data_IF_565517126096
#
_entry.id   IF_565517126096
#
_cell.length_a   1.000
_cell.length_b   1.000
_cell.length_c   1.000
_cell.angle_alpha   90.00
_cell.angle_beta   90.00
_cell.angle_gamma   90.00
#
_symmetry.space_group_name_H-M   'P 1'
#
loop_
_entity.id
_entity.type
_entity.pdbx_description
1 polymer ?
#
# COMPACT_ATOMS: atom_id res chain seq x y z
N UNK A 1 -12.33 16.76 -2.07
CA UNK A 1 -11.34 15.67 -1.27
C UNK A 1 -11.92 14.75 -1.79
N UNK A 2 -11.00 13.73 -3.13
CA UNK A 2 -11.46 12.34 -3.76
C UNK A 2 -11.10 11.10 -2.52
N UNK A 3 -12.69 10.37 -2.37
CA UNK A 3 -12.25 9.42 -1.53
C UNK A 3 -11.51 7.95 -1.82
N UNK A 4 -11.52 8.39 -3.16
CA UNK A 4 -10.32 7.34 -4.10
C UNK A 4 -8.96 7.44 -3.49
N UNK A 5 -8.71 8.59 -3.38
CA UNK A 5 -7.10 8.68 -3.07
C UNK A 5 -7.14 8.25 -1.29
N UNK A 6 -8.17 8.40 -0.51
CA UNK A 6 -8.10 8.08 0.92
C UNK A 6 -7.82 6.26 0.85
N UNK A 7 -8.82 5.73 0.39
CA UNK A 7 -8.84 4.55 0.09
C UNK A 7 -7.46 3.91 -0.74
N UNK A 8 -6.72 4.51 -1.50
CA UNK A 8 -5.43 4.17 -1.96
C UNK A 8 -4.08 4.32 -0.77
N UNK A 9 -4.58 5.29 -0.18
CA UNK A 9 -3.14 5.56 0.95
C UNK A 9 -3.51 4.55 2.25
N UNK A 10 -4.74 4.31 2.48
CA UNK A 10 -5.25 3.47 3.62
C UNK A 10 -4.60 2.10 2.92
N UNK A 11 -4.57 1.39 1.87
CA UNK A 11 -4.43 0.58 1.16
C UNK A 11 -2.64 -0.02 1.56
N UNK A 12 -1.77 1.37 1.51
CA UNK A 12 -0.63 0.93 1.75
C UNK A 12 -0.55 1.03 3.39
N UNK A 13 -0.91 1.86 3.90
CA UNK A 13 -1.02 1.68 5.18
C UNK A 13 -1.79 0.19 6.19
N UNK A 14 -2.54 -0.28 6.12
CA UNK A 14 -2.96 -1.44 5.95
C UNK A 14 -2.09 -2.68 5.52
N UNK A 15 -1.55 -2.53 4.33
CA UNK A 15 -0.65 -3.48 3.91
C UNK A 15 0.51 -3.86 4.66
N UNK A 16 1.11 -2.58 5.25
CA UNK A 16 2.57 -2.26 5.65
C UNK A 16 2.24 -2.70 6.91
N UNK A 17 1.00 -2.51 8.06
CA UNK A 17 0.91 -2.78 9.56
C UNK A 17 0.80 -4.31 9.55
N UNK A 18 0.25 -5.02 8.45
CA UNK A 18 -0.11 -6.45 7.74
C UNK A 18 1.12 -7.26 8.04
N UNK A 19 2.05 -6.39 7.24
CA UNK A 19 3.23 -6.96 6.93
C UNK A 19 4.16 -7.01 7.98
N UNK A 20 4.07 -6.39 9.02
CA UNK A 20 4.95 -6.19 10.05
C UNK A 20 5.76 -4.55 9.48
N UNK A 21 5.47 -3.98 8.82
CA UNK A 21 5.88 -2.49 8.90
C UNK A 21 5.39 -1.69 10.24
N UNK A 22 6.38 -0.92 10.28
CA UNK A 22 5.86 0.58 11.09
C UNK A 22 5.64 1.67 9.94
N UNK A 23 4.03 1.85 10.14
CA UNK A 23 4.05 3.10 9.47
C UNK A 23 4.45 4.06 10.25
N UNK A 24 5.30 5.58 9.31
CA UNK A 24 4.98 6.28 10.27
C UNK A 24 4.42 8.00 10.12
N UNK A 25 3.59 8.08 8.98
CA UNK A 25 2.93 9.03 8.74
C UNK A 25 1.78 8.36 7.77
N UNK A 26 0.89 8.93 7.41
CA UNK A 26 -0.29 8.71 6.24
C UNK A 26 -0.80 10.08 6.01
N UNK A 27 -0.64 10.68 4.68
CA UNK A 27 -1.75 11.62 4.59
C UNK A 27 -2.52 11.68 3.18
N UNK A 28 -3.21 12.60 2.82
CA UNK A 28 -4.18 12.32 1.73
C UNK A 28 -3.92 13.85 0.98
N UNK A 29 -2.92 14.84 1.50
CA UNK A 29 -3.27 16.62 1.57
C UNK A 29 -1.83 16.36 0.42
N UNK A 30 -2.04 16.74 -0.80
CA UNK A 30 -0.66 16.90 -1.71
C UNK A 30 0.29 17.67 -1.53
N UNK A 31 2.10 17.29 -1.28
CA UNK A 31 2.79 17.78 -0.91
C UNK A 31 3.16 18.56 -1.59
N UNK A 32 3.00 20.00 -0.99
CA UNK A 32 3.21 21.55 -1.93
C UNK A 32 5.12 21.99 -1.01
N UNK A 33 5.63 20.89 -0.87
CA UNK A 33 6.92 20.81 0.18
C UNK A 33 8.34 20.64 -0.67
N UNK A 34 8.92 21.70 -0.55
CA UNK A 34 10.44 22.12 -1.22
C UNK A 34 11.85 20.76 -1.28
N UNK A 35 10.81 19.57 -0.25
CA UNK A 35 11.92 18.62 0.17
C UNK A 35 11.87 17.29 -0.38
N UNK A 36 12.95 16.48 0.04
CA UNK A 36 13.74 15.53 -0.99
C UNK A 36 12.32 14.80 -1.27
N UNK A 37 12.55 14.29 -2.58
CA UNK A 37 10.82 12.88 -3.07
C UNK A 37 10.62 12.50 -1.74
N UNK A 38 9.62 12.56 -1.31
CA UNK A 38 8.85 11.96 -0.83
C UNK A 38 8.01 10.52 -1.46
N UNK A 39 8.96 9.34 -1.49
CA UNK A 39 8.32 8.00 -2.47
C UNK A 39 6.73 7.92 -1.91
N UNK A 40 5.88 8.23 -2.19
CA UNK A 40 4.42 8.44 -1.53
C UNK A 40 4.08 9.15 -0.66
N UNK A 41 2.66 9.52 -0.41
CA UNK A 41 1.75 10.31 0.67
C UNK A 41 1.98 9.40 2.68
N UNK A 42 2.43 7.75 1.73
CA UNK A 42 2.48 7.00 2.94
C UNK A 42 3.86 7.06 3.50
N UNK A 43 4.41 7.30 4.85
CA UNK A 43 5.89 6.87 5.31
C UNK A 43 5.77 5.40 5.89
N UNK A 44 6.58 4.59 5.31
CA UNK A 44 6.65 3.36 5.99
C UNK A 44 8.59 2.73 6.15
N UNK A 45 8.42 2.17 8.03
CA UNK A 45 9.88 2.05 8.22
C UNK A 45 9.78 0.81 8.63
N UNK A 46 11.03 -0.27 7.78
CA UNK A 46 10.69 -1.65 8.27
C UNK A 46 11.58 -1.95 9.09
N UNK A 47 11.49 -2.64 10.52
CA UNK A 47 12.55 -3.12 11.14
C UNK A 47 13.38 -3.80 10.60
N UNK A 48 14.55 -3.61 10.43
CA UNK A 48 15.44 -4.67 9.86
C UNK A 48 16.39 -5.43 10.83
N UNK A 49 15.54 -6.02 11.44
CA UNK A 49 16.70 -6.89 12.62
C UNK A 49 17.15 -8.12 11.48
N UNK A 50 17.48 -7.85 10.69
CA UNK A 50 18.93 -9.06 10.11
C UNK A 50 18.09 -9.86 8.75
N UNK A 51 17.17 -9.85 8.57
CA UNK A 51 16.17 -10.23 7.63
C UNK A 51 16.50 -10.54 6.03
N UNK A 52 16.17 -11.77 5.46
CA UNK A 52 16.56 -12.03 4.56
C UNK A 52 16.41 -10.81 3.44
N UNK A 53 17.18 -10.06 2.22
CA UNK A 53 16.55 -8.65 1.61
C UNK A 53 15.59 -9.29 0.65
N UNK A 54 15.76 -10.52 0.38
CA UNK A 54 14.56 -11.14 -0.32
C UNK A 54 13.36 -10.49 0.02
N UNK A 55 12.97 -11.30 1.50
CA UNK A 55 11.59 -11.17 2.18
C UNK A 55 11.07 -9.60 2.00
N UNK A 56 12.31 -8.57 2.99
CA UNK A 56 12.05 -7.01 2.68
C UNK A 56 11.33 -6.65 1.21
N UNK A 57 11.83 -7.52 0.08
CA UNK A 57 11.49 -6.90 -1.52
C UNK A 57 10.40 -6.76 -1.64
N UNK A 58 10.08 -8.76 -1.47
CA UNK A 58 8.26 -8.84 -1.54
C UNK A 58 7.60 -8.68 -0.64
N UNK A 59 7.64 -8.03 0.64
CA UNK A 59 7.24 -7.10 1.20
C UNK A 59 7.04 -5.70 0.98
N UNK A 60 7.86 -5.25 0.74
CA UNK A 60 7.54 -3.80 -0.70
C UNK A 60 6.80 -3.71 -1.69
N UNK A 61 6.96 -4.85 -2.29
CA UNK A 61 6.28 -5.45 -3.71
C UNK A 61 4.83 -5.13 -2.92
N UNK A 62 4.59 -5.92 -2.32
CA UNK A 62 2.98 -6.61 -1.62
C UNK A 62 2.28 -5.01 -1.16
N UNK A 63 3.04 -4.12 -0.43
CA UNK A 63 2.62 -2.86 0.00
C UNK A 63 2.30 -1.80 -1.08
N UNK A 64 3.32 -1.52 -2.06
CA UNK A 64 3.13 -0.68 -3.47
C UNK A 64 1.87 -1.29 -4.08
N UNK A 65 1.45 -2.33 -4.14
CA UNK A 65 0.28 -2.71 -4.71
C UNK A 65 -0.50 -2.57 -3.95
N UNK A 66 -1.09 -2.51 -2.64
CA UNK A 66 -1.70 -2.41 -1.52
C UNK A 66 -2.87 -1.04 -2.21
N UNK A 67 -2.25 -0.03 -2.57
CA UNK A 67 -2.61 1.12 -2.46
C UNK A 67 -3.54 1.06 -3.78
N UNK A 68 -3.50 0.95 -5.26
CA UNK A 68 -4.26 0.50 -6.30
C UNK A 68 -5.15 -0.28 -6.24
N UNK A 69 -4.80 -1.81 -5.21
CA UNK A 69 -5.64 -2.96 -5.43
C UNK A 69 -6.85 -2.24 -4.32
N UNK A 70 -7.03 -1.43 -3.13
CA UNK A 70 -7.86 -0.38 -2.04
C UNK A 70 -8.88 0.31 -3.20
N UNK A 71 -8.08 1.28 -4.46
CA UNK A 71 -8.83 1.64 -5.18
C UNK A 71 -9.30 1.20 -6.25
N UNK A 72 -9.34 0.04 -6.76
CA UNK A 72 -9.74 -0.80 -7.34
C UNK A 72 -11.08 -1.56 -6.68
N UNK A 73 -11.01 -2.16 -5.53
CA UNK A 73 -11.93 -2.78 -4.39
C UNK A 73 -13.03 -0.91 -4.55
N UNK A 74 -12.72 -0.36 -4.57
CA UNK A 74 -13.78 0.98 -4.37
C UNK A 74 -14.11 1.28 -5.33
N UNK A 75 -13.81 1.82 -5.93
CA UNK A 75 -14.04 1.87 -7.86
C UNK A 75 -15.21 1.33 -8.02
N UNK A 76 -14.58 -0.14 -7.53
CA UNK A 76 -15.60 -1.12 -8.59
C UNK A 76 -14.90 -1.78 -9.83
N UNK A 77 -14.05 -0.99 -10.41
CA UNK A 77 -13.54 -1.19 -11.78
C UNK A 77 -12.36 -2.53 -11.83
N UNK A 78 -12.74 -2.89 -12.49
CA UNK A 78 -11.64 -3.97 -12.59
C UNK A 78 -10.13 -3.33 -13.12
N UNK A 79 -9.55 -2.41 -13.14
CA UNK A 79 -7.94 -2.09 -13.99
C UNK A 79 -6.95 -2.85 -13.51
N UNK A 80 -6.33 -2.79 -14.90
CA UNK A 80 -5.14 -3.52 -14.39
C UNK A 80 -4.18 -2.47 -14.02
N UNK A 81 -3.33 -2.76 -13.44
CA UNK A 81 -2.93 -1.73 -12.93
C UNK A 81 -1.34 -0.40 -12.90
N UNK A 82 -1.11 -1.41 -14.59
CA UNK A 82 0.04 -0.94 -15.94
C UNK A 82 -1.12 -0.09 -17.02
N UNK A 83 -2.32 0.47 -16.33
CA UNK A 83 -3.00 0.66 -17.53
C UNK A 83 -3.37 2.47 -16.66
N UNK A 84 -3.32 2.90 -15.32
CA UNK A 84 -3.99 3.61 -14.43
C UNK A 84 -2.82 4.55 -14.43
N UNK A 85 -2.71 5.84 -15.33
CA UNK A 85 -1.87 6.97 -15.03
C UNK A 85 -1.74 6.93 -13.48
N UNK A 86 -2.04 7.12 -12.61
CA UNK A 86 -1.99 7.78 -11.21
C UNK A 86 -1.20 6.55 -10.41
N UNK A 87 -1.13 5.33 -10.83
CA UNK A 87 -0.55 4.43 -10.28
C UNK A 87 0.65 3.80 -10.68
N UNK A 88 1.05 4.58 -11.60
CA UNK A 88 2.29 4.45 -12.28
C UNK A 88 3.58 4.89 -11.62
N UNK A 89 3.72 5.23 -10.14
CA UNK A 89 4.86 5.60 -9.33
C UNK A 89 4.85 4.07 -8.41
N UNK A 90 3.55 3.27 -8.15
CA UNK A 90 3.44 2.23 -7.16
C UNK A 90 3.56 0.90 -7.91
N UNK A 91 3.27 1.03 -9.69
CA UNK A 91 3.97 -0.08 -10.17
C UNK A 91 5.48 0.07 -10.52
N UNK A 92 5.85 1.36 -10.13
CA UNK A 92 7.38 1.01 -10.51
C UNK A 92 8.10 0.89 -9.51
N UNK A 93 7.82 1.35 -8.33
CA UNK A 93 8.14 0.88 -6.87
C UNK A 93 8.10 -1.01 -6.86
N UNK A 94 6.66 -1.15 -7.13
CA UNK A 94 6.74 -2.80 -7.24
C UNK A 94 7.47 -3.62 -8.23
N UNK A 95 7.89 -2.74 -9.45
CA UNK A 95 9.05 -3.90 -10.03
C UNK A 95 9.94 -3.10 -10.24
N UNK A 96 10.82 -2.19 -9.41
CA UNK A 96 12.44 -1.89 -9.14
C UNK A 96 12.39 -2.81 -7.54
N UNK A 97 11.51 -2.86 -6.60
CA UNK A 97 11.65 -3.85 -5.85
C UNK A 97 11.97 -5.46 -6.13
N UNK A 98 10.85 -5.97 -6.64
CA UNK A 98 10.72 -7.32 -7.07
C UNK A 98 12.04 -7.79 -8.46
N UNK A 99 12.88 -6.50 -8.73
CA UNK A 99 13.80 -6.92 -10.14
C UNK A 99 14.71 -7.87 -9.41
N UNK A 100 15.54 -7.69 -8.33
CA UNK A 100 16.14 -8.90 -7.85
C UNK A 100 15.60 -9.82 -7.20
N UNK A 101 14.18 -10.13 -7.21
CA UNK A 101 13.71 -11.69 -6.88
C UNK A 101 12.86 -12.06 -8.40
N UNK A 102 12.98 -11.63 -8.98
CA UNK A 102 12.62 -11.85 -10.54
C UNK A 102 13.22 -11.54 -11.83
N UNK A 103 14.31 -11.60 -11.77
CA UNK A 103 15.62 -10.82 -13.10
C UNK A 103 14.90 -10.52 -14.91
N UNK A 104 14.18 -11.41 -14.75
CA UNK A 104 13.45 -11.69 -16.12
C UNK A 104 11.84 -11.26 -16.01
N UNK A 105 11.95 -9.74 -16.73
CA UNK A 105 10.42 -8.97 -17.05
C UNK A 105 9.48 -10.14 -17.34
N UNK A 106 9.01 -11.15 -17.94
CA UNK A 106 8.46 -11.56 -17.94
C UNK A 106 7.85 -12.74 -16.89
N UNK A 107 8.70 -13.18 -16.40
CA UNK A 107 8.69 -13.48 -14.61
C UNK A 107 8.04 -12.61 -13.86
N UNK A 108 8.67 -11.36 -13.80
CA UNK A 108 8.29 -10.18 -12.74
C UNK A 108 6.96 -10.15 -13.18
N UNK A 109 6.32 -9.62 -14.46
CA UNK A 109 5.50 -9.31 -14.53
C UNK A 109 3.72 -10.44 -14.41
N UNK A 110 4.26 -11.47 -14.41
CA UNK A 110 3.59 -12.80 -13.61
C UNK A 110 3.51 -12.56 -12.38
N UNK A 111 4.60 -12.46 -12.00
CA UNK A 111 4.26 -12.08 -10.07
C UNK A 111 3.56 -11.09 -9.48
N UNK A 112 4.03 -10.02 -10.62
CA UNK A 112 3.15 -8.67 -9.99
C UNK A 112 1.88 -8.97 -10.29
N UNK A 113 1.30 -9.50 -11.48
CA UNK A 113 -0.50 -9.88 -11.81
C UNK A 113 -0.84 -11.11 -10.70
N UNK A 114 0.04 -12.03 -10.38
CA UNK A 114 -0.19 -12.78 -8.83
C UNK A 114 -0.27 -12.25 -7.98
N UNK A 115 0.46 -11.30 -7.36
CA UNK A 115 0.66 -10.78 -6.42
C UNK A 115 -0.95 -9.32 -5.88
N UNK A 116 -0.84 -8.80 -6.75
CA UNK A 116 -1.97 -8.24 -7.45
C UNK A 116 -3.10 -8.91 -7.07
N UNK A 117 -3.64 -9.98 -7.45
CA UNK A 117 -4.87 -11.10 -7.55
C UNK A 117 -4.62 -11.47 -6.13
N UNK A 118 -3.28 -11.61 -5.37
CA UNK A 118 -3.49 -12.16 -3.85
C UNK A 118 -3.77 -11.13 -3.38
N UNK A 119 -3.46 -9.64 -3.26
CA UNK A 119 -3.82 -8.55 -2.35
C UNK A 119 -4.73 -7.87 -2.62
N UNK A 120 -5.75 -8.31 -3.73
CA UNK A 120 -7.16 -8.42 -4.10
C UNK A 120 -8.19 -8.99 -3.24
N UNK A 121 -8.09 -10.39 -3.34
CA UNK A 121 -8.46 -11.15 -2.54
C UNK A 121 -8.38 -11.08 -0.83
N UNK A 122 -6.82 -10.79 -0.65
CA UNK A 122 -6.93 -10.34 1.03
C UNK A 122 -7.57 -9.06 1.23
N UNK A 123 -7.55 -8.08 0.81
CA UNK A 123 -8.33 -6.81 1.29
C UNK A 123 -10.07 -7.08 1.23
N UNK A 124 -10.44 -7.79 0.18
CA UNK A 124 -11.85 -7.93 0.03
C UNK A 124 -12.29 -8.72 1.13
N UNK A 125 -11.93 -9.32 2.00
CA UNK A 125 -11.76 -9.89 2.99
C UNK A 125 -12.38 -9.12 4.02
N UNK A 126 -13.81 -9.37 4.51
CA UNK A 126 -14.83 -8.54 5.31
C UNK A 126 -14.13 -7.42 6.46
N UNK A 127 -13.34 -8.46 7.50
CA UNK A 127 -12.46 -8.34 8.38
C UNK A 127 -11.18 -6.62 8.06
N UNK A 128 -10.52 -7.27 7.07
CA UNK A 128 -9.33 -6.48 6.59
C UNK A 128 -10.47 -5.02 5.60
N UNK A 129 -11.22 -5.33 5.16
CA UNK A 129 -11.85 -4.00 4.56
C UNK A 129 -12.55 -3.19 5.68
N UNK A 130 -12.82 -3.98 6.67
CA UNK A 130 -13.50 -2.77 7.66
C UNK A 130 -12.26 -2.35 8.01
N UNK A 131 -11.42 -3.00 8.00
CA UNK A 131 -9.72 -2.20 9.11
C UNK A 131 -9.15 -0.98 8.05
N UNK A 132 -9.21 -0.80 7.08
CA UNK A 132 -9.05 -0.50 5.41
C UNK A 132 -9.99 1.01 5.96
N UNK A 133 -10.99 0.29 5.71
CA UNK A 133 -12.20 1.92 5.88
C UNK A 133 -11.99 2.45 6.66
N UNK A 134 -11.62 1.80 8.10
CA UNK A 134 -11.53 1.95 9.40
C UNK A 134 -10.53 3.75 9.22
N UNK A 135 -9.28 2.88 8.87
CA UNK A 135 -8.17 4.17 8.70
C UNK A 135 -8.58 5.44 7.20
N UNK A 136 -9.32 4.66 6.36
CA UNK A 136 -10.24 5.59 5.44
C UNK A 136 -10.88 7.04 5.93
N UNK A 137 -12.02 6.71 7.26
CA UNK A 137 -12.79 7.01 7.60
C UNK A 137 -11.42 8.57 8.59
N UNK A 138 -10.82 8.02 9.46
CA UNK A 138 -10.06 8.80 10.39
C UNK A 138 -8.89 9.98 9.04
N UNK A 139 -8.59 9.28 7.94
CA UNK A 139 -8.02 10.03 6.75
C UNK A 139 -8.61 11.14 6.61
N UNK A 140 -10.05 10.85 6.17
CA UNK A 140 -11.16 11.73 5.34
C UNK A 140 -11.52 12.74 6.91
N UNK A 141 -10.98 12.45 8.04
CA UNK A 141 -11.18 13.87 9.28
C UNK A 141 -10.52 13.81 9.14
N UNK A 142 -9.22 13.56 9.06
CA UNK A 142 -8.03 14.23 9.88
C UNK A 142 -6.79 14.89 8.51
N UNK A 143 -7.02 14.56 7.30
CA UNK A 143 -6.01 14.26 6.45
C UNK A 143 -5.26 13.76 6.39
N UNK A 144 -4.67 13.78 7.35
CA UNK A 144 -3.16 13.22 7.75
C UNK A 144 -3.29 12.42 8.87
N UNK A 145 -2.80 10.71 9.44
CA UNK A 145 -2.49 10.10 10.85
C UNK A 145 -1.14 9.72 10.71
N UNK A 146 -1.38 9.68 11.94
CA UNK A 146 0.39 9.43 12.72
C UNK A 146 -0.02 7.75 12.72
N UNK A 147 1.47 7.22 12.48
CA UNK A 147 1.81 5.71 12.21
C UNK A 147 1.23 4.98 13.54
N UNK A 148 1.29 5.66 14.37
CA UNK A 148 0.68 4.77 15.60
C UNK A 148 -0.75 4.81 15.86
N UNK A 149 -1.38 5.98 15.11
CA UNK A 149 -3.09 5.66 15.23
C UNK A 149 -3.80 4.87 14.44
N UNK A 150 -2.59 4.63 12.97
CA UNK A 150 -3.03 3.31 12.28
C UNK A 150 -2.87 2.09 12.88
N UNK A 151 -1.14 2.03 13.74
CA UNK A 151 -1.22 0.58 14.12
C UNK A 151 -2.37 0.25 15.01
N UNK A 152 -2.68 1.38 15.41
CA UNK A 152 -4.25 0.80 16.77
C UNK A 152 -5.55 0.43 15.96
N UNK A 153 -5.75 1.17 15.03
CA UNK A 153 -7.11 1.25 14.17
C UNK A 153 -6.58 -0.28 13.78
N UNK A 154 -5.70 -1.06 12.66
CA UNK A 154 -5.15 -1.93 12.16
C UNK A 154 -5.43 -2.98 13.36
N UNK A 155 -4.93 -3.09 14.68
CA UNK A 155 -4.78 -4.39 15.45
C UNK A 155 -5.94 -4.41 16.40
N UNK A 156 -6.86 -3.01 16.38
CA UNK A 156 -8.26 -3.44 16.77
C UNK A 156 -9.24 -4.44 15.94
N UNK A 157 -8.91 -4.13 14.91
CA UNK A 157 -9.49 -5.47 13.70
C UNK A 157 -9.20 -6.36 13.65
N UNK A 158 -7.66 -6.95 13.93
CA UNK A 158 -7.10 -8.18 13.10
C UNK A 158 -6.44 -8.76 14.54
N UNK A 159 -6.77 -8.50 15.69
CA UNK A 159 -6.37 -9.10 16.78
C UNK A 159 -4.72 -9.71 17.40
#
# INVERSE_FOLDING_TARGET
>A
MDDTTAYHEAGHAFAAVRLGARVRLVTITPDFDDGPRRDGDTQIEWECSGGDSKELRQKSTLVALAGPVAEMIYSGEPYHPGFVPEWSSDWKLAWDASATLHPHEPTRLAFLEQATGEMYRLLKRDENWAALAAIVDELLAHETLEGDDVHDIVRSWLG
#
